data_IF_616563416024
#
_entry.id   IF_616563416024
#
_cell.length_a   1.000
_cell.length_b   1.000
_cell.length_c   1.000
_cell.angle_alpha   90.00
_cell.angle_beta   90.00
_cell.angle_gamma   90.00
#
_symmetry.space_group_name_H-M   'P 1'
#
loop_
_entity.id
_entity.type
_entity.pdbx_description
1 polymer ?
#
# COMPACT_ATOMS: atom_id res chain seq x y z
N UNK A 1 -6.25 5.45 -3.35
CA UNK A 1 -6.49 4.07 -4.03
C UNK A 1 -6.78 3.33 -2.86
N UNK A 2 -7.44 2.21 -2.75
CA UNK A 2 -7.51 0.85 -2.25
C UNK A 2 -7.72 0.34 -3.22
N UNK A 3 -6.76 -0.98 -3.75
CA UNK A 3 -6.94 -2.10 -4.37
C UNK A 3 -6.98 -3.38 -3.87
N UNK A 4 -7.57 -4.64 -4.06
CA UNK A 4 -7.34 -5.55 -3.90
C UNK A 4 -6.63 -6.59 -5.50
N UNK A 5 -7.22 -7.56 -5.08
CA UNK A 5 -6.83 -8.77 -6.23
C UNK A 5 -5.74 -9.18 -6.20
N UNK A 6 -4.58 -8.39 -6.38
CA UNK A 6 -3.25 -9.11 -6.66
C UNK A 6 -2.84 -9.61 -5.18
N UNK A 7 -2.40 -10.87 -4.76
CA UNK A 7 -2.39 -11.54 -3.70
C UNK A 7 -0.89 -11.52 -2.92
N UNK A 8 -0.50 -10.08 -2.61
CA UNK A 8 0.37 -9.31 -2.29
C UNK A 8 0.32 -8.02 -1.46
N UNK A 9 0.92 -7.36 -0.76
CA UNK A 9 0.84 -6.14 -0.30
C UNK A 9 1.89 -4.78 -1.27
N UNK A 10 1.57 -3.69 -1.80
CA UNK A 10 2.30 -3.11 -2.17
C UNK A 10 1.63 -1.29 -1.82
N UNK A 11 2.72 -0.74 -1.72
CA UNK A 11 2.21 0.98 -1.63
C UNK A 11 3.60 1.43 -2.37
N UNK A 12 2.41 2.62 -3.37
CA UNK A 12 3.29 3.50 -4.24
C UNK A 12 3.51 4.77 -3.56
N UNK A 13 4.43 5.59 -3.76
CA UNK A 13 4.32 6.94 -4.14
C UNK A 13 2.83 7.81 -4.24
N UNK A 14 2.66 8.93 -4.23
CA UNK A 14 1.65 10.10 -4.65
C UNK A 14 1.96 9.89 -6.25
N UNK A 15 0.68 9.86 -6.77
CA UNK A 15 1.35 9.68 -8.38
C UNK A 15 0.12 10.16 -8.68
N UNK A 16 0.12 10.85 -9.96
CA UNK A 16 -0.88 11.60 -10.64
C UNK A 16 -1.74 10.72 -11.87
N UNK A 17 -2.30 11.05 -12.48
CA UNK A 17 -3.20 10.85 -13.64
C UNK A 17 -2.37 10.15 -14.58
N UNK A 18 -1.27 10.54 -14.95
CA UNK A 18 -0.37 10.02 -16.12
C UNK A 18 0.42 8.58 -15.61
N UNK A 19 0.65 8.75 -14.42
CA UNK A 19 1.30 7.80 -13.73
C UNK A 19 2.77 7.93 -13.67
N UNK A 20 3.08 8.93 -12.83
CA UNK A 20 4.02 9.66 -12.57
C UNK A 20 3.98 10.10 -11.18
N UNK A 21 4.93 10.18 -10.12
CA UNK A 21 5.39 10.52 -8.89
C UNK A 21 4.76 12.30 -9.10
N UNK A 22 4.15 12.67 -8.14
CA UNK A 22 3.55 13.89 -8.23
C UNK A 22 3.41 14.02 -6.51
N UNK A 23 3.97 15.61 -6.06
CA UNK A 23 3.08 15.59 -4.75
C UNK A 23 1.96 15.65 -4.29
N UNK A 24 1.37 16.07 -5.62
CA UNK A 24 -0.38 16.68 -5.48
C UNK A 24 -0.79 15.00 -5.87
N UNK A 25 -0.14 14.21 -6.45
CA UNK A 25 -1.16 13.05 -6.29
C UNK A 25 -1.74 12.13 -5.61
N UNK A 26 -2.32 10.93 -6.00
CA UNK A 26 -3.01 10.10 -5.12
C UNK A 26 -1.93 8.84 -5.01
N UNK A 27 -2.12 8.88 -3.28
CA UNK A 27 -1.58 7.74 -2.63
C UNK A 27 -2.13 6.47 -3.57
N UNK A 28 -1.52 5.18 -3.72
CA UNK A 28 -2.54 3.87 -4.19
C UNK A 28 -1.27 2.95 -2.97
N UNK A 29 -2.69 1.66 -2.65
CA UNK A 29 -2.14 0.55 -2.08
C UNK A 29 -2.66 -1.04 -2.50
N UNK A 30 -1.75 -1.32 -2.55
CA UNK A 30 -2.71 -2.94 -3.15
C UNK A 30 -2.54 -4.02 -2.33
N UNK A 31 -3.70 -4.41 -1.36
CA UNK A 31 -4.02 -5.35 -0.24
C UNK A 31 -4.87 -6.31 -0.70
N UNK A 32 -4.00 -7.42 -1.26
CA UNK A 32 -5.10 -8.95 -1.68
C UNK A 32 -4.38 -9.98 -0.60
N UNK A 33 -3.60 -9.14 0.64
CA UNK A 33 -3.14 -10.24 1.45
C UNK A 33 -4.15 -11.14 2.35
N UNK A 34 -5.48 -11.22 2.05
CA UNK A 34 -6.33 -11.92 2.80
C UNK A 34 -6.65 -13.23 2.65
N UNK A 35 -5.64 -13.90 2.60
CA UNK A 35 -5.67 -15.34 3.12
C UNK A 35 -5.92 -16.09 1.77
N UNK A 36 -5.96 -16.08 0.37
CA UNK A 36 -5.33 -16.71 -0.62
C UNK A 36 -4.21 -17.07 -0.80
N UNK A 37 -3.37 -17.88 -1.53
CA UNK A 37 -1.75 -17.93 -1.54
C UNK A 37 -1.23 -16.89 -2.27
N UNK A 38 -0.45 -16.19 -1.36
CA UNK A 38 0.47 -15.21 -1.95
C UNK A 38 1.10 -15.40 -2.79
N UNK A 39 1.93 -14.58 -3.99
CA UNK A 39 2.84 -14.88 -4.73
C UNK A 39 3.76 -12.92 -5.26
N UNK A 40 4.76 -13.36 -5.18
CA UNK A 40 5.30 -12.07 -5.60
C UNK A 40 5.31 -12.01 -7.03
N UNK A 41 5.53 -10.45 -7.64
CA UNK A 41 5.28 -10.07 -9.26
C UNK A 41 6.83 -9.26 -8.88
N UNK A 42 7.68 -9.56 -10.41
CA UNK A 42 8.98 -8.72 -10.58
C UNK A 42 7.91 -7.44 -10.60
N UNK A 43 8.61 -6.85 -9.38
CA UNK A 43 8.39 -5.49 -9.24
C UNK A 43 9.55 -3.70 -9.78
N UNK A 44 10.42 -4.65 -10.62
CA UNK A 44 11.15 -4.22 -10.74
C UNK A 44 11.07 -2.59 -12.14
N UNK A 45 9.86 -3.38 -12.53
CA UNK A 45 9.20 -2.04 -13.47
C UNK A 45 8.40 -1.50 -12.72
N UNK A 46 7.87 -1.01 -11.81
CA UNK A 46 6.48 -0.53 -11.25
C UNK A 46 7.22 0.50 -11.12
N UNK A 47 6.72 1.90 -11.47
CA UNK A 47 7.22 3.18 -11.21
C UNK A 47 6.41 3.25 -10.06
N UNK A 48 7.25 4.56 -9.10
CA UNK A 48 6.68 4.50 -7.53
C UNK A 48 6.42 3.75 -6.79
N UNK A 49 6.76 2.52 -7.14
CA UNK A 49 6.65 1.48 -6.08
C UNK A 49 7.80 1.63 -4.72
N UNK A 50 7.10 2.03 -3.41
CA UNK A 50 7.57 2.28 -2.30
C UNK A 50 8.18 0.74 -1.44
N UNK A 51 6.82 0.22 -1.73
CA UNK A 51 7.57 -1.00 -0.43
C UNK A 51 6.49 -2.34 -1.41
N UNK A 52 6.93 -3.51 -1.36
CA UNK A 52 5.77 -4.69 -2.03
C UNK A 52 6.42 -5.65 -0.90
N UNK A 53 5.50 -6.53 -0.17
CA UNK A 53 5.65 -8.29 0.21
C UNK A 53 4.61 -8.77 -0.26
N UNK A 54 5.36 -10.07 -0.64
CA UNK A 54 3.91 -10.94 -1.20
C UNK A 54 4.29 -12.61 -0.37
N UNK A 55 5.13 -12.25 0.94
CA UNK A 55 5.26 -13.50 1.41
C UNK A 55 4.20 -13.70 2.70
N UNK A 56 3.37 -12.48 3.55
CA UNK A 56 2.63 -12.26 4.13
C UNK A 56 1.18 -12.46 3.92
N UNK A 57 0.18 -12.90 4.73
CA UNK A 57 -0.90 -12.06 5.28
C UNK A 57 -1.07 -11.40 6.12
N UNK A 58 -2.00 -10.81 5.95
CA UNK A 58 -2.27 -9.26 6.68
C UNK A 58 -2.99 -8.19 6.28
N UNK A 59 -3.17 -7.23 6.63
CA UNK A 59 -4.79 -5.88 6.47
C UNK A 59 -4.05 -4.34 6.93
N UNK A 60 -4.47 -3.93 5.92
CA UNK A 60 -3.97 -2.26 6.03
C UNK A 60 -5.03 -1.91 6.92
N UNK A 61 -4.94 -1.75 8.23
CA UNK A 61 -5.41 -0.24 8.95
C UNK A 61 -5.45 0.94 8.64
N UNK A 62 -6.67 1.52 8.31
CA UNK A 62 -6.08 2.93 8.38
C UNK A 62 -6.77 3.99 9.52
N UNK A 63 -6.38 5.09 10.29
CA UNK A 63 -7.12 5.76 11.02
C UNK A 63 -6.69 7.47 10.20
N UNK A 64 -8.30 7.77 10.07
CA UNK A 64 -8.58 9.09 9.77
C UNK A 64 -8.82 10.03 10.41
N UNK A 65 -8.38 11.62 9.79
CA UNK A 65 -8.32 12.81 10.63
C UNK A 65 -8.67 13.56 9.82
N UNK A 66 -9.36 14.94 9.94
CA UNK A 66 -9.99 15.74 9.22
C UNK A 66 -9.05 16.38 7.87
N UNK A 67 -7.91 16.25 8.49
CA UNK A 67 -6.90 16.84 7.27
C UNK A 67 -5.64 15.38 7.10
N UNK A 68 -5.55 14.33 7.52
CA UNK A 68 -4.66 13.27 7.19
C UNK A 68 -5.12 12.04 7.79
N UNK A 69 -4.09 11.25 7.33
CA UNK A 69 -4.56 9.92 8.08
C UNK A 69 -2.99 9.04 8.04
N UNK A 70 -3.75 8.44 8.97
CA UNK A 70 -1.97 7.07 9.29
C UNK A 70 -2.53 5.86 8.66
N UNK A 71 -1.84 4.99 8.57
CA UNK A 71 -2.22 3.72 7.88
C UNK A 71 -0.78 2.68 8.35
N UNK A 72 -0.86 2.26 8.57
CA UNK A 72 -0.28 0.33 8.93
C UNK A 72 -0.82 -0.83 8.51
N UNK A 73 0.03 -1.53 7.60
CA UNK A 73 -0.07 -3.01 7.18
C UNK A 73 0.57 -3.52 8.53
N UNK A 74 -0.41 -4.47 8.96
CA UNK A 74 -0.45 -5.37 10.04
C UNK A 74 -0.68 -6.69 9.83
N UNK A 75 0.37 -7.62 10.09
CA UNK A 75 0.54 -8.89 9.54
C UNK A 75 -0.78 -9.95 10.08
N UNK A 76 -0.90 -11.19 10.25
CA UNK A 76 -1.71 -11.84 10.91
C UNK A 76 -1.06 -12.39 12.38
N UNK A 77 0.03 -11.84 12.46
CA UNK A 77 0.88 -12.12 14.36
C UNK A 77 1.13 -11.11 14.17
N UNK A 78 -0.01 -9.95 14.30
CA UNK A 78 0.11 -8.45 14.41
C UNK A 78 1.34 -7.71 14.42
N UNK A 79 2.58 -8.46 13.65
CA UNK A 79 3.68 -6.95 13.50
C UNK A 79 3.20 -6.03 12.48
N UNK A 80 4.25 -4.88 12.98
CA UNK A 80 3.74 -4.11 11.58
C UNK A 80 5.21 -3.98 10.82
N UNK A 81 4.81 -3.88 9.69
CA UNK A 81 5.90 -3.78 8.65
C UNK A 81 6.00 -3.17 7.62
N UNK A 82 5.15 -2.28 8.01
CA UNK A 82 4.90 -0.66 6.91
C UNK A 82 3.90 0.29 7.80
N UNK A 83 4.32 1.44 7.71
CA UNK A 83 3.47 2.60 8.34
C UNK A 83 3.82 3.77 7.99
N UNK A 84 2.65 4.68 8.29
CA UNK A 84 3.26 5.93 7.90
C UNK A 84 1.97 6.88 8.42
N UNK A 85 2.21 8.62 7.70
CA UNK A 85 1.19 9.63 7.80
C UNK A 85 1.29 10.31 6.28
N UNK A 86 0.19 10.78 6.08
CA UNK A 86 0.20 11.41 4.76
C UNK A 86 -1.01 12.34 4.92
N UNK A 87 -0.83 13.95 4.78
CA UNK A 87 -1.80 14.85 4.76
C UNK A 87 -2.84 14.75 3.37
N UNK A 88 -4.22 15.02 3.43
CA UNK A 88 -4.98 15.59 2.81
C UNK A 88 -4.96 16.65 2.57
N UNK A 89 -4.34 16.87 1.06
CA UNK A 89 -4.41 18.20 0.22
C UNK A 89 -5.46 18.52 -0.56
#
# INVERSE_FOLDING_TARGET
MLAGHDHNYQRFALMNNLGEVSPTGIRQFIVGTGGKNNFEHDFSRAVGLEYANGNVHGVLKLTLHPTSYDWAFVTDDNTVLDQGTDACL
#
